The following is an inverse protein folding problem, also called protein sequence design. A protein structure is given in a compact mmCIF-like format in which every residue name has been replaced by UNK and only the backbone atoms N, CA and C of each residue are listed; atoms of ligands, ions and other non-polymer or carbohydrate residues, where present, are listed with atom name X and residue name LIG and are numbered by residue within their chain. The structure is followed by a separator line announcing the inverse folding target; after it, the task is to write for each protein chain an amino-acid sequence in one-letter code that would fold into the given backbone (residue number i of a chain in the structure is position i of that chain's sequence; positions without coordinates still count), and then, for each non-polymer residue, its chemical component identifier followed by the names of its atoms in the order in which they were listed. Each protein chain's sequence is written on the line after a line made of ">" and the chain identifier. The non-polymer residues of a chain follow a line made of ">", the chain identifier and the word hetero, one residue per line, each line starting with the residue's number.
data_IF_636467326769
#
_entry.id   IF_636467326769
#
_cell.length_a   1.000
_cell.length_b   1.000
_cell.length_c   1.000
_cell.angle_alpha   90.00
_cell.angle_beta   90.00
_cell.angle_gamma   90.00
#
_symmetry.space_group_name_H-M   'P 1'
#
loop_
_entity.id
_entity.type
_entity.pdbx_description
1 polymer ?
#
# COMPACT_ATOMS: atom_id res chain seq x y z
N UNK A 1 4.25 -14.90 -1.40
CA UNK A 1 3.33 -14.15 -1.24
C UNK A 1 3.01 -13.71 -2.89
N UNK A 2 1.97 -12.99 -2.48
CA UNK A 2 0.62 -12.27 -3.73
C UNK A 2 1.98 -11.82 -4.42
N UNK A 3 2.92 -10.56 -4.48
CA UNK A 3 3.53 -10.07 -4.97
C UNK A 3 4.40 -10.52 -5.71
N UNK A 4 5.19 -11.93 -4.90
CA UNK A 4 6.22 -12.60 -6.11
C UNK A 4 5.34 -13.74 -7.13
N UNK A 5 3.82 -13.74 -6.31
CA UNK A 5 2.87 -14.60 -7.50
C UNK A 5 2.65 -13.30 -8.88
N UNK A 6 2.09 -12.57 -8.58
CA UNK A 6 2.06 -11.49 -9.52
C UNK A 6 3.14 -11.42 -10.27
N UNK A 7 4.43 -10.83 -9.84
CA UNK A 7 6.10 -10.97 -10.95
C UNK A 7 6.15 -12.61 -11.79
N UNK A 8 5.78 -13.02 -11.35
CA UNK A 8 6.02 -14.67 -11.70
C UNK A 8 5.09 -14.71 -12.56
N UNK A 9 3.63 -14.66 -12.75
CA UNK A 9 2.82 -14.92 -13.92
C UNK A 9 2.95 -13.80 -14.88
N UNK A 10 3.70 -12.61 -14.73
CA UNK A 10 3.80 -11.80 -15.96
C UNK A 10 5.20 -11.70 -16.28
N UNK A 11 6.12 -12.28 -15.60
CA UNK A 11 7.14 -12.29 -15.88
C UNK A 11 8.26 -11.22 -15.75
N UNK A 12 7.97 -9.93 -15.42
CA UNK A 12 8.21 -8.67 -15.08
C UNK A 12 7.88 -7.97 -13.87
N UNK A 13 8.68 -7.13 -13.23
CA UNK A 13 8.21 -6.47 -12.14
C UNK A 13 7.69 -4.75 -12.42
N UNK A 14 7.92 -4.39 -13.52
CA UNK A 14 7.38 -3.46 -13.99
C UNK A 14 5.79 -3.23 -14.54
N UNK A 15 5.45 -2.88 -13.38
CA UNK A 15 4.30 -3.00 -13.40
C UNK A 15 4.04 -0.92 -12.22
N UNK A 16 3.01 -0.35 -12.37
CA UNK A 16 2.06 0.45 -11.44
C UNK A 16 1.93 0.04 -10.15
N UNK A 17 2.65 0.07 -8.36
CA UNK A 17 1.85 0.16 -7.46
C UNK A 17 1.45 1.29 -6.33
N UNK A 18 0.57 1.04 -5.40
CA UNK A 18 0.34 1.80 -4.58
C UNK A 18 0.73 0.83 -3.69
N UNK A 19 1.98 1.79 -2.42
CA UNK A 19 2.42 1.47 -1.39
C UNK A 19 1.09 1.82 -0.26
N UNK A 20 0.78 0.93 0.57
CA UNK A 20 -0.32 1.02 1.57
C UNK A 20 0.87 1.06 3.44
N UNK A 21 1.85 1.75 3.73
CA UNK A 21 2.33 1.16 4.96
C UNK A 21 1.82 1.28 6.01
N UNK A 22 2.21 0.23 6.45
CA UNK A 22 1.71 -0.61 7.58
C UNK A 22 2.03 -0.67 8.74
N UNK A 23 3.66 -0.48 8.43
CA UNK A 23 4.58 -0.24 9.67
C UNK A 23 4.93 -1.65 9.64
N UNK A 24 5.99 -1.46 11.12
CA UNK A 24 7.47 -2.88 10.93
C UNK A 24 7.79 -3.56 12.33
N UNK A 25 6.29 -3.16 12.91
CA UNK A 25 6.52 -3.13 14.40
C UNK A 25 6.28 -4.53 14.88
N UNK A 26 7.02 -5.35 14.53
CA UNK A 26 7.51 -7.01 14.74
C UNK A 26 8.62 -7.48 15.33
N UNK A 27 8.38 -8.01 16.42
CA UNK A 27 9.81 -8.87 16.65
C UNK A 27 10.21 -9.64 15.40
N UNK A 28 11.63 -10.19 15.09
CA UNK A 28 12.08 -10.99 14.18
C UNK A 28 11.63 -12.42 14.20
N UNK A 29 10.96 -13.03 12.67
CA UNK A 29 10.22 -13.88 12.99
C UNK A 29 8.60 -13.89 12.74
N UNK A 30 7.78 -12.61 13.52
CA UNK A 30 6.51 -12.64 13.66
C UNK A 30 5.84 -11.73 12.59
N UNK A 31 6.58 -11.68 11.33
CA UNK A 31 5.49 -11.01 10.07
C UNK A 31 4.54 -11.42 9.86
N UNK A 32 4.72 -12.74 9.89
CA UNK A 32 3.05 -13.38 9.42
C UNK A 32 1.91 -13.01 10.26
N UNK A 33 2.17 -13.11 11.93
CA UNK A 33 1.63 -12.70 12.13
C UNK A 33 0.60 -11.27 12.56
N UNK A 34 1.90 -10.17 12.03
CA UNK A 34 1.45 -9.16 11.40
C UNK A 34 0.57 -8.72 10.80
N UNK A 35 0.83 -9.25 10.03
CA UNK A 35 0.36 -9.27 8.50
C UNK A 35 -1.21 -9.85 8.17
N UNK A 36 -1.31 -10.65 9.21
CA UNK A 36 -2.51 -11.58 9.37
C UNK A 36 -3.33 -11.01 10.79
N UNK A 37 -3.20 -10.15 11.46
CA UNK A 37 -3.66 -9.51 12.70
C UNK A 37 -4.61 -8.65 12.38
N UNK A 38 -5.32 -8.01 12.72
CA UNK A 38 -6.36 -7.26 12.92
C UNK A 38 -5.59 -6.44 13.70
N UNK A 39 -6.23 -4.79 13.04
CA UNK A 39 -5.79 -3.04 13.44
C UNK A 39 -6.31 -3.00 14.73
N UNK A 40 -5.27 -2.39 15.74
CA UNK A 40 -5.46 -2.04 16.88
C UNK A 40 -6.67 -0.56 17.00
N UNK A 41 -7.24 -0.48 18.18
CA UNK A 41 -8.36 1.03 17.85
C UNK A 41 -7.16 2.11 17.85
N UNK A 42 -6.31 2.46 18.30
CA UNK A 42 -5.11 3.27 18.29
C UNK A 42 -4.45 3.34 17.24
N UNK A 43 -4.57 2.35 15.88
CA UNK A 43 -3.50 2.60 14.38
C UNK A 43 -5.09 2.90 13.10
N UNK A 44 -5.85 2.42 14.14
CA UNK A 44 -6.93 2.95 13.59
C UNK A 44 -7.69 4.61 13.00
N UNK A 45 -7.09 5.59 13.96
CA UNK A 45 -7.14 6.83 13.66
C UNK A 45 -6.21 7.42 12.54
N UNK A 46 -4.64 6.38 12.03
CA UNK A 46 -3.61 6.53 11.11
C UNK A 46 -4.22 6.10 10.10
N UNK A 47 -4.48 4.84 10.41
CA UNK A 47 -5.06 3.99 9.21
C UNK A 47 -6.52 4.45 8.02
N UNK A 48 -7.46 5.08 8.82
CA UNK A 48 -8.79 5.75 8.29
C UNK A 48 -8.28 7.00 7.21
N UNK A 49 -7.31 8.22 7.73
CA UNK A 49 -7.26 8.73 6.84
C UNK A 49 -6.65 8.73 5.60
N UNK A 50 -5.28 7.59 5.94
CA UNK A 50 -4.60 6.88 5.02
C UNK A 50 -5.64 6.42 4.02
N UNK A 51 -6.44 5.40 4.24
CA UNK A 51 -7.29 5.23 3.41
C UNK A 51 -8.42 5.80 2.49
N UNK A 52 -8.27 6.50 2.82
CA UNK A 52 -9.31 8.07 2.04
C UNK A 52 -8.12 8.28 0.94
N UNK A 53 -7.18 8.32 1.70
CA UNK A 53 -6.05 9.10 0.21
C UNK A 53 -5.63 7.95 -0.45
N UNK A 54 -5.29 6.53 0.19
CA UNK A 54 -5.02 5.68 -1.13
C UNK A 54 -6.52 5.56 -1.89
N UNK A 55 -7.70 5.62 -1.95
CA UNK A 55 -8.82 5.66 -2.44
C UNK A 55 -8.60 7.24 -3.95
N UNK A 56 -8.28 8.10 -3.12
CA UNK A 56 -7.97 9.51 -3.76
C UNK A 56 -7.08 8.92 -4.99
N UNK A 57 -5.76 8.49 -4.48
CA UNK A 57 -4.59 8.02 -5.45
C UNK A 57 -5.27 7.24 -6.78
N UNK A 58 -6.09 6.17 -6.10
CA UNK A 58 -6.69 5.37 -7.54
C UNK A 58 -7.22 6.01 -8.73
N UNK A 59 -8.74 6.92 -7.89
CA UNK A 59 -9.22 7.83 -8.78
C UNK A 59 -8.31 8.47 -9.48
N UNK A 60 -7.33 9.52 -9.04
CA UNK A 60 -6.49 9.92 -9.37
C UNK A 60 -5.50 9.49 -10.75
N UNK A 61 -5.28 8.08 -10.23
CA UNK A 61 -4.20 7.56 -11.34
C UNK A 61 -5.00 7.19 -12.64
N UNK A 62 -6.64 6.98 -12.41
CA UNK A 62 -7.45 6.61 -13.57
C UNK A 62 -7.76 7.77 -14.46
N UNK A 63 -7.82 8.60 -13.79
CA UNK A 63 -8.56 10.37 -14.27
C UNK A 63 -7.40 11.16 -14.58
N UNK A 64 -6.29 11.54 -14.03
CA UNK A 64 -5.22 12.30 -14.51
C UNK A 64 -3.72 11.63 -15.01
N UNK A 65 -3.64 10.37 -14.68
CA UNK A 65 -2.43 9.54 -15.07
C UNK A 65 -1.32 9.47 -13.80
N UNK A 66 -0.18 8.41 -14.08
CA UNK A 66 0.49 8.19 -12.73
C UNK A 66 1.15 9.17 -12.99
N UNK A 67 2.19 10.11 -13.54
CA UNK A 67 3.23 10.99 -13.04
C UNK A 67 2.09 12.18 -12.60
N UNK A 68 1.32 12.76 -12.63
CA UNK A 68 0.27 13.69 -11.91
C UNK A 68 0.00 12.83 -10.53
N UNK A 69 -0.47 12.02 -10.23
CA UNK A 69 -0.78 11.29 -8.81
C UNK A 69 0.11 11.30 -8.33
N UNK A 70 1.67 10.61 -8.85
CA UNK A 70 2.75 10.70 -7.99
C UNK A 70 3.00 12.03 -7.77
N UNK A 71 3.28 12.90 -8.60
CA UNK A 71 3.98 14.53 -8.41
C UNK A 71 2.81 15.09 -6.92
N UNK A 72 1.21 14.72 -6.67
CA UNK A 72 0.30 15.27 -6.12
C UNK A 72 0.63 14.46 -4.77
N UNK A 73 0.87 13.23 -4.65
CA UNK A 73 0.91 12.16 -3.59
C UNK A 73 1.91 11.53 -2.79
N UNK A 74 3.27 11.48 -3.83
CA UNK A 74 4.31 10.77 -3.14
C UNK A 74 5.41 11.89 -2.18
N UNK A 75 5.03 13.23 -1.90
CA UNK A 75 5.81 14.34 -1.06
C UNK A 75 4.91 14.50 -0.16
N UNK A 76 3.57 13.60 0.10
CA UNK A 76 2.61 13.92 1.56
C UNK A 76 3.00 12.67 2.16
#
# INVERSE_FOLDING_TARGET
>A
NGLSHIIQTLGTSEFARLRFGIGDDFPRGRQVDYVLGSWKPSELDLVKPKLRDAVEMVQSFTTIGIERTMTAYNNK
#
